data_IF_860618566426
#
_entry.id   IF_860618566426
#
_cell.length_a   1.000
_cell.length_b   1.000
_cell.length_c   1.000
_cell.angle_alpha   90.00
_cell.angle_beta   90.00
_cell.angle_gamma   90.00
#
_symmetry.space_group_name_H-M   'P 1'
#
loop_
_entity.id
_entity.type
_entity.pdbx_description
1 polymer ?
#
# COMPACT_ATOMS: atom_id res chain seq x y z
N UNK A 1 37.24 14.65 39.34
CA UNK A 1 36.56 15.05 37.60
C UNK A 1 35.46 15.63 37.61
N UNK A 2 34.92 16.71 37.69
CA UNK A 2 33.36 16.73 37.26
C UNK A 2 32.77 17.19 35.93
N UNK A 3 31.84 16.15 35.79
CA UNK A 3 31.58 15.73 34.18
C UNK A 3 30.23 16.70 34.19
N UNK A 4 30.39 17.67 33.70
CA UNK A 4 28.88 18.79 33.79
C UNK A 4 28.69 19.00 32.09
N UNK A 5 27.27 18.49 32.63
CA UNK A 5 25.89 17.73 31.86
C UNK A 5 25.51 19.29 31.12
N UNK A 6 25.16 19.17 29.72
CA UNK A 6 24.58 20.79 29.31
C UNK A 6 23.55 20.55 28.79
N UNK A 7 22.41 20.47 29.53
CA UNK A 7 21.26 20.79 29.55
C UNK A 7 20.99 21.87 27.76
N UNK A 8 20.49 21.75 26.77
CA UNK A 8 20.16 22.24 25.76
C UNK A 8 18.41 22.33 25.76
N UNK A 9 17.99 23.10 26.08
CA UNK A 9 16.77 23.89 26.28
C UNK A 9 16.15 24.88 24.56
N UNK A 10 14.88 23.55 24.59
CA UNK A 10 14.41 24.16 23.04
C UNK A 10 12.72 24.58 23.74
N UNK A 11 12.96 25.95 23.55
CA UNK A 11 11.83 26.94 23.58
C UNK A 11 10.69 26.34 22.53
N UNK A 12 9.63 25.96 22.92
CA UNK A 12 8.34 25.85 21.55
C UNK A 12 8.01 27.09 21.16
N UNK A 13 7.72 27.60 20.34
CA UNK A 13 7.09 28.69 19.68
C UNK A 13 5.28 28.59 20.11
N UNK A 14 4.86 29.02 20.73
CA UNK A 14 3.80 29.15 21.26
C UNK A 14 2.96 30.07 19.42
N UNK A 15 2.47 29.71 18.13
CA UNK A 15 1.91 30.79 17.59
C UNK A 15 0.16 30.69 18.04
N UNK A 16 -0.14 31.92 18.55
CA UNK A 16 -1.83 32.21 18.73
C UNK A 16 -2.52 31.85 17.37
N UNK A 17 -3.43 31.32 17.96
CA UNK A 17 -4.79 31.70 17.12
C UNK A 17 -5.06 32.48 15.78
N UNK A 18 -5.00 31.87 14.96
CA UNK A 18 -5.76 32.65 13.41
C UNK A 18 -7.04 32.20 13.44
N UNK A 19 -8.22 32.67 13.84
CA UNK A 19 -9.32 32.14 13.33
C UNK A 19 -9.96 32.66 11.80
N UNK A 20 -9.75 31.36 11.77
CA UNK A 20 -10.40 31.14 10.09
C UNK A 20 -11.29 30.88 9.96
N UNK A 21 -12.22 31.86 9.72
CA UNK A 21 -13.88 31.52 8.99
C UNK A 21 -13.92 30.77 7.84
N UNK A 22 -14.03 29.48 8.06
CA UNK A 22 -13.77 28.32 7.21
C UNK A 22 -14.82 28.98 6.28
N UNK A 23 -14.70 29.57 4.96
CA UNK A 23 -15.28 29.72 3.92
C UNK A 23 -15.64 28.77 3.13
N UNK A 24 -16.55 27.71 2.49
CA UNK A 24 -16.16 26.89 2.11
C UNK A 24 -15.51 26.40 0.47
N UNK A 25 -14.68 27.57 -0.11
CA UNK A 25 -14.21 27.38 -1.03
C UNK A 25 -12.53 27.06 -0.72
N UNK A 26 -12.48 27.12 0.21
CA UNK A 26 -10.66 26.69 0.80
C UNK A 26 -10.29 25.21 0.54
N UNK A 27 -10.38 24.31 -0.68
CA UNK A 27 -9.64 23.37 -1.46
C UNK A 27 -8.87 23.40 -2.81
N UNK A 28 -9.36 24.31 -3.28
CA UNK A 28 -8.98 24.48 -4.82
C UNK A 28 -7.42 25.70 -4.84
N UNK A 29 -6.48 25.12 -3.72
CA UNK A 29 -5.58 26.09 -3.24
C UNK A 29 -4.26 25.94 -3.67
N UNK A 30 -4.17 24.38 -4.11
CA UNK A 30 -2.68 23.86 -4.94
C UNK A 30 -2.56 23.42 -5.92
N UNK A 31 -3.85 23.37 -7.01
CA UNK A 31 -3.76 23.50 -8.11
C UNK A 31 -3.30 24.67 -8.94
N UNK A 32 -3.20 24.99 -10.13
CA UNK A 32 -2.97 26.47 -10.76
C UNK A 32 -4.79 26.98 -10.94
N UNK A 33 -5.37 28.39 -10.50
CA UNK A 33 -6.32 29.12 -10.39
C UNK A 33 -7.26 28.28 -11.96
N UNK A 34 -8.25 27.71 -12.01
CA UNK A 34 -8.44 27.60 -13.65
C UNK A 34 -8.91 28.59 -14.36
N UNK A 35 -8.31 28.86 -15.77
CA UNK A 35 -8.68 29.43 -16.31
C UNK A 35 -10.28 30.07 -16.82
N UNK A 36 -9.82 31.63 -16.29
CA UNK A 36 -11.81 31.82 -16.35
C UNK A 36 -12.48 31.63 -17.27
N UNK A 37 -12.11 31.69 -18.40
CA UNK A 37 -12.73 30.83 -19.73
C UNK A 37 -13.57 29.58 -19.85
N UNK A 38 -12.92 28.74 -18.68
CA UNK A 38 -12.78 27.24 -18.61
C UNK A 38 -14.00 27.13 -17.44
N UNK A 39 -13.82 27.99 -16.71
CA UNK A 39 -14.92 27.85 -15.35
C UNK A 39 -16.46 28.03 -16.18
N UNK A 40 -16.60 28.59 -17.08
CA UNK A 40 -17.98 28.75 -18.22
C UNK A 40 -18.53 27.39 -18.35
N UNK A 41 -17.72 26.94 -19.08
CA UNK A 41 -17.30 25.75 -19.90
C UNK A 41 -17.55 23.99 -18.79
N UNK A 42 -17.19 24.21 -17.66
CA UNK A 42 -16.75 23.25 -16.38
C UNK A 42 -17.95 23.17 -15.53
N UNK A 43 -18.78 23.94 -15.27
CA UNK A 43 -19.88 24.13 -14.23
C UNK A 43 -21.02 23.87 -14.95
N UNK A 44 -21.68 23.20 -14.87
CA UNK A 44 -23.31 22.78 -15.22
C UNK A 44 -23.04 22.11 -16.56
N UNK A 45 -21.84 21.43 -16.65
CA UNK A 45 -21.81 20.54 -17.48
C UNK A 45 -21.62 18.98 -17.34
N UNK A 46 -22.01 18.53 -17.82
CA UNK A 46 -22.06 16.79 -18.03
C UNK A 46 -20.84 16.43 -17.95
N UNK A 47 -19.96 15.75 -16.95
CA UNK A 47 -18.25 15.20 -17.03
C UNK A 47 -18.00 13.95 -16.45
N UNK A 48 -17.47 13.05 -17.24
CA UNK A 48 -17.20 12.45 -16.90
C UNK A 48 -15.58 11.80 -15.93
N UNK A 49 -16.52 11.20 -14.94
CA UNK A 49 -15.84 11.10 -13.88
C UNK A 49 -15.86 9.72 -12.62
N UNK A 50 -14.33 9.12 -12.92
CA UNK A 50 -14.34 8.04 -12.09
C UNK A 50 -14.81 8.43 -10.23
N UNK A 51 -15.40 7.05 -9.56
CA UNK A 51 -16.24 7.70 -8.19
C UNK A 51 -15.35 6.76 -7.56
N UNK A 52 -15.28 7.29 -6.57
CA UNK A 52 -14.00 6.85 -5.36
C UNK A 52 -14.49 6.41 -4.16
N UNK A 53 -14.50 5.66 -3.17
CA UNK A 53 -14.97 5.61 -1.83
C UNK A 53 -13.58 4.80 -1.40
N UNK A 54 -13.10 5.67 -0.15
CA UNK A 54 -12.42 5.65 0.58
C UNK A 54 -11.33 4.61 -0.31
N UNK A 55 -10.75 5.19 -0.94
CA UNK A 55 -9.62 5.17 -2.35
C UNK A 55 -9.63 3.94 -3.04
N UNK A 56 -11.17 3.60 -2.79
CA UNK A 56 -11.49 1.92 -3.88
C UNK A 56 -12.44 2.47 -5.18
N UNK A 57 -12.56 2.34 -6.21
CA UNK A 57 -13.36 2.49 -7.00
C UNK A 57 -14.99 2.22 -6.24
N UNK A 58 -16.12 2.56 -6.55
CA UNK A 58 -17.34 2.78 -6.43
C UNK A 58 -17.99 2.44 -8.02
N UNK A 59 -18.17 3.24 -8.64
CA UNK A 59 -18.39 3.35 -10.41
C UNK A 59 -18.00 4.37 -10.98
N UNK A 60 -18.28 4.20 -12.10
CA UNK A 60 -18.08 5.19 -13.20
C UNK A 60 -19.14 6.07 -13.59
N UNK A 61 -19.24 7.06 -14.10
CA UNK A 61 -20.64 7.92 -13.84
C UNK A 61 -20.09 9.05 -14.60
N UNK A 62 -21.44 9.92 -14.54
CA UNK A 62 -21.33 11.28 -15.10
C UNK A 62 -21.87 12.70 -14.37
N UNK A 63 -21.38 13.24 -13.82
CA UNK A 63 -21.62 14.42 -12.75
C UNK A 63 -22.28 16.18 -13.31
N UNK A 64 -22.59 16.83 -12.78
CA UNK A 64 -22.39 18.02 -13.35
C UNK A 64 -21.91 18.57 -11.79
N UNK A 65 -21.36 19.82 -11.96
CA UNK A 65 -20.77 20.66 -10.84
C UNK A 65 -21.37 21.93 -10.68
N UNK A 66 -21.57 22.95 -9.66
CA UNK A 66 -21.80 24.19 -9.45
C UNK A 66 -20.73 24.84 -9.27
N UNK A 67 -20.55 26.32 -9.33
CA UNK A 67 -19.73 27.46 -8.76
C UNK A 67 -19.16 27.29 -7.20
N UNK A 68 -20.62 26.81 -6.83
CA UNK A 68 -20.58 26.85 -5.00
C UNK A 68 -20.53 25.40 -4.71
N UNK A 69 -19.41 24.36 -5.93
CA UNK A 69 -18.66 22.94 -5.16
C UNK A 69 -19.97 22.18 -4.79
N UNK A 70 -20.95 22.31 -5.51
CA UNK A 70 -22.09 21.33 -5.26
C UNK A 70 -21.92 20.23 -6.87
N UNK A 71 -21.81 18.98 -6.42
CA UNK A 71 -21.96 17.86 -7.51
C UNK A 71 -22.58 17.16 -7.32
N UNK A 72 -23.38 16.87 -8.20
CA UNK A 72 -24.88 16.29 -8.64
C UNK A 72 -24.85 14.87 -9.36
N UNK A 73 -24.63 13.61 -8.85
CA UNK A 73 -24.88 12.66 -10.11
C UNK A 73 -25.81 12.43 -11.32
N UNK A 74 -25.36 12.56 -12.59
CA UNK A 74 -26.99 12.59 -13.43
C UNK A 74 -26.97 10.97 -13.67
N UNK A 75 -25.75 10.26 -14.07
CA UNK A 75 -26.05 9.03 -14.45
C UNK A 75 -24.82 8.04 -14.16
N UNK A 76 -25.04 6.43 -13.70
CA UNK A 76 -23.81 5.87 -13.87
C UNK A 76 -23.62 4.89 -14.85
N UNK A 77 -22.22 4.96 -15.05
CA UNK A 77 -22.07 4.78 -16.51
C UNK A 77 -21.90 2.91 -16.26
N UNK A 78 -20.72 2.89 -15.61
CA UNK A 78 -20.43 1.38 -15.40
C UNK A 78 -20.08 1.16 -13.70
N UNK A 79 -20.56 0.24 -13.51
CA UNK A 79 -20.75 -0.31 -11.72
C UNK A 79 -19.42 -0.91 -11.52
N UNK A 80 -18.57 -0.67 -10.46
CA UNK A 80 -17.62 -1.24 -9.81
C UNK A 80 -18.16 -2.68 -8.42
N UNK A 81 -18.52 -4.04 -8.68
CA UNK A 81 -18.62 -4.81 -7.67
C UNK A 81 -17.65 -5.47 -7.28
N UNK A 82 -16.51 -4.92 -7.39
CA UNK A 82 -15.65 -5.81 -7.02
C UNK A 82 -15.08 -5.40 -5.46
N UNK A 83 -15.14 -4.40 -4.76
CA UNK A 83 -14.68 -4.13 -3.65
C UNK A 83 -15.95 -3.69 -2.86
N UNK A 84 -17.27 -3.46 -3.76
CA UNK A 84 -18.59 -2.75 -2.69
C UNK A 84 -19.77 -3.50 -3.27
N UNK A 85 -20.81 -4.04 -2.16
CA UNK A 85 -21.76 -4.58 -2.21
C UNK A 85 -23.01 -3.95 -3.23
N UNK A 86 -23.59 -4.46 -4.33
CA UNK A 86 -24.85 -3.70 -4.99
C UNK A 86 -25.32 -2.60 -4.22
N UNK A 87 -25.65 -2.94 -2.52
CA UNK A 87 -27.16 -2.20 -1.99
C UNK A 87 -25.75 -0.75 -1.42
N UNK A 88 -24.81 -1.09 -1.39
CA UNK A 88 -23.90 -0.10 -0.95
C UNK A 88 -23.65 0.95 -1.66
N UNK A 89 -23.19 0.31 -3.27
CA UNK A 89 -23.37 0.90 -3.96
C UNK A 89 -24.21 1.82 -4.56
N UNK A 90 -25.94 1.28 -4.21
CA UNK A 90 -26.77 2.24 -5.06
C UNK A 90 -27.29 2.88 -3.52
N UNK A 91 -26.97 3.09 -2.40
CA UNK A 91 -26.72 3.98 -1.35
C UNK A 91 -26.57 4.94 -1.95
N UNK A 92 -25.05 5.51 -2.17
CA UNK A 92 -23.98 6.03 -3.01
C UNK A 92 -24.61 7.05 -3.85
N UNK A 93 -24.89 6.03 -4.76
CA UNK A 93 -25.77 6.74 -5.92
C UNK A 93 -27.10 7.08 -5.58
N UNK A 94 -27.62 7.00 -4.78
CA UNK A 94 -28.73 8.25 -4.64
C UNK A 94 -28.22 8.92 -3.86
N UNK A 95 -27.11 8.82 -3.35
CA UNK A 95 -26.91 10.38 -2.30
C UNK A 95 -26.11 11.29 -3.50
N UNK A 96 -25.40 10.35 -4.12
CA UNK A 96 -24.69 11.85 -5.04
C UNK A 96 -26.32 12.18 -6.02
N UNK A 97 -26.69 11.68 -6.77
CA UNK A 97 -28.41 12.04 -7.30
C UNK A 97 -28.50 13.47 -6.40
N UNK A 98 -28.70 13.46 -5.13
CA UNK A 98 -29.06 14.01 -4.04
C UNK A 98 -28.34 15.62 -4.18
N UNK A 99 -27.19 15.15 -4.63
CA UNK A 99 -26.29 16.30 -4.63
C UNK A 99 -25.55 16.34 -3.33
N UNK A 100 -23.98 16.31 -3.74
CA UNK A 100 -22.99 16.88 -2.17
C UNK A 100 -22.64 18.26 -2.34
N UNK A 101 -21.64 18.64 -1.36
CA UNK A 101 -20.54 19.94 -1.55
C UNK A 101 -19.57 19.67 -1.15
N UNK A 102 -18.68 19.75 -2.13
CA UNK A 102 -16.88 19.34 -1.79
C UNK A 102 -16.94 20.09 -0.53
N UNK A 103 -15.41 19.49 -0.05
CA UNK A 103 -14.70 19.86 1.04
C UNK A 103 -15.09 19.13 2.16
N UNK A 104 -14.51 19.06 3.28
CA UNK A 104 -14.74 18.54 4.70
C UNK A 104 -15.74 19.18 5.15
N UNK A 105 -16.76 18.23 6.10
CA UNK A 105 -17.49 18.38 6.65
C UNK A 105 -17.35 18.21 8.10
N UNK A 106 -17.87 19.27 8.67
CA UNK A 106 -18.12 18.76 10.33
C UNK A 106 -19.32 17.84 10.92
N UNK A 107 -19.95 17.57 10.36
CA UNK A 107 -21.02 17.00 11.25
C UNK A 107 -22.72 16.51 10.37
N UNK A 108 -22.38 15.27 10.69
CA UNK A 108 -23.66 14.48 10.33
C UNK A 108 -24.64 14.57 8.77
N UNK A 109 -23.34 13.94 7.89
CA UNK A 109 -23.95 13.74 6.69
C UNK A 109 -24.44 11.95 6.46
N UNK A 110 -25.39 12.17 5.42
CA UNK A 110 -25.52 10.78 5.36
C UNK A 110 -25.04 9.83 4.71
N UNK A 111 -24.56 8.81 5.31
CA UNK A 111 -23.49 7.20 5.13
C UNK A 111 -22.52 8.21 5.73
N UNK A 112 -22.16 8.75 6.49
CA UNK A 112 -21.19 9.03 7.26
C UNK A 112 -19.80 9.60 6.57
N UNK A 113 -20.38 10.71 5.28
CA UNK A 113 -19.50 11.14 4.47
C UNK A 113 -18.93 12.18 5.26
N UNK A 114 -17.61 12.36 5.26
CA UNK A 114 -16.44 13.08 6.14
C UNK A 114 -16.16 14.28 4.96
N UNK A 115 -15.42 13.68 3.77
CA UNK A 115 -15.16 14.92 2.84
C UNK A 115 -15.56 14.14 1.55
N UNK A 116 -15.87 15.23 0.57
CA UNK A 116 -15.53 15.07 -0.74
C UNK A 116 -14.11 16.05 -1.67
N UNK A 117 -13.87 15.13 -2.78
CA UNK A 117 -12.82 15.79 -3.08
C UNK A 117 -12.88 15.82 -4.09
N UNK A 118 -12.78 16.62 -5.40
CA UNK A 118 -12.97 16.33 -7.42
C UNK A 118 -11.52 16.99 -7.61
N UNK A 119 -10.94 15.70 -8.47
CA UNK A 119 -9.54 16.15 -9.05
C UNK A 119 -9.72 16.24 -10.62
N UNK A 120 -9.48 17.58 -10.85
CA UNK A 120 -9.58 18.03 -12.45
C UNK A 120 -8.55 16.86 -13.01
N UNK A 121 -7.86 16.74 -12.76
CA UNK A 121 -6.56 15.90 -13.38
C UNK A 121 -6.81 14.56 -13.64
N UNK A 122 -7.01 13.98 -12.79
CA UNK A 122 -7.51 12.31 -12.82
C UNK A 122 -9.06 12.13 -13.31
N UNK A 123 -10.04 13.22 -13.43
CA UNK A 123 -11.40 13.33 -13.53
C UNK A 123 -11.97 12.49 -12.41
N UNK A 124 -11.96 12.49 -11.60
CA UNK A 124 -11.77 11.76 -10.33
C UNK A 124 -12.52 12.41 -9.18
N UNK A 125 -13.99 11.90 -8.64
CA UNK A 125 -14.77 12.42 -7.58
C UNK A 125 -14.37 11.30 -6.48
N UNK A 126 -13.43 12.04 -5.24
CA UNK A 126 -12.84 10.78 -4.07
C UNK A 126 -13.87 11.86 -2.66
N UNK A 127 -14.41 9.87 -2.39
CA UNK A 127 -15.51 10.55 -1.05
C UNK A 127 -14.73 9.57 0.01
N UNK A 128 -15.04 10.34 0.97
CA UNK A 128 -13.81 9.86 2.53
C UNK A 128 -15.13 9.88 3.45
N UNK A 129 -15.22 8.91 3.86
CA UNK A 129 -16.42 8.26 4.54
C UNK A 129 -16.17 7.91 6.49
N UNK A 130 -16.68 7.55 7.49
CA UNK A 130 -16.07 7.75 8.76
C UNK A 130 -15.51 5.73 8.61
N UNK A 131 -15.72 5.14 7.57
CA UNK A 131 -14.88 4.04 7.69
C UNK A 131 -13.65 3.94 7.05
N UNK A 132 -13.29 5.13 6.28
CA UNK A 132 -11.55 5.51 5.86
C UNK A 132 -10.64 4.63 6.89
N UNK A 133 -10.30 5.39 8.09
CA UNK A 133 -9.88 4.86 8.91
C UNK A 133 -9.74 3.38 9.35
N UNK A 134 -11.02 2.90 9.46
CA UNK A 134 -10.78 1.38 9.33
C UNK A 134 -10.65 0.48 8.44
N UNK A 135 -10.88 0.96 7.20
CA UNK A 135 -10.24 0.19 5.57
C UNK A 135 -8.93 0.14 5.59
N UNK A 136 -8.04 1.40 6.18
CA UNK A 136 -6.63 1.84 5.74
C UNK A 136 -5.52 0.99 6.73
N UNK A 137 -6.32 0.70 8.06
CA UNK A 137 -5.80 -0.03 8.86
C UNK A 137 -6.06 -1.61 8.28
N UNK A 138 -7.14 -2.03 7.83
CA UNK A 138 -7.56 -3.69 7.32
C UNK A 138 -6.27 -3.89 6.09
N UNK A 139 -5.72 -2.90 5.45
CA UNK A 139 -4.97 -2.78 4.51
C UNK A 139 -3.36 -2.40 4.88
N UNK A 140 -2.73 -2.45 5.60
CA UNK A 140 -1.61 -2.65 6.54
C UNK A 140 -1.41 -4.15 7.20
N UNK A 141 -2.38 -4.91 7.26
CA UNK A 141 -2.42 -6.42 7.67
C UNK A 141 -2.34 -7.07 6.68
N UNK A 142 -1.32 -8.14 6.41
CA UNK A 142 -1.26 -9.48 6.03
C UNK A 142 -2.03 -10.43 6.35
N UNK A 143 -3.27 -11.09 6.02
CA UNK A 143 -3.65 -12.12 6.73
C UNK A 143 -2.45 -13.63 6.72
N UNK A 144 -2.42 -14.55 7.53
CA UNK A 144 -1.95 -15.15 7.69
C UNK A 144 -1.92 -16.32 6.60
N UNK A 145 -1.43 -16.78 5.75
CA UNK A 145 -1.78 -18.25 4.76
C UNK A 145 -2.30 -18.67 5.95
N UNK A 146 -3.51 -19.47 5.69
CA UNK A 146 -4.04 -20.55 5.97
C UNK A 146 -3.80 -21.52 5.72
N UNK A 147 -3.41 -21.79 4.59
CA UNK A 147 -2.61 -23.29 4.36
C UNK A 147 -1.38 -23.14 4.42
N UNK A 148 -0.99 -24.77 4.87
CA UNK A 148 0.22 -25.20 5.19
C UNK A 148 1.31 -25.53 4.09
N UNK A 149 2.22 -25.12 3.69
CA UNK A 149 3.34 -24.95 3.06
C UNK A 149 3.95 -26.59 3.25
N UNK A 150 3.65 -27.47 2.42
CA UNK A 150 4.03 -28.97 2.61
C UNK A 150 5.17 -28.98 1.24
N UNK A 151 6.67 -28.90 1.03
CA UNK A 151 7.57 -29.05 0.21
C UNK A 151 8.84 -29.41 0.90
N UNK A 152 9.69 -29.55 -0.22
CA UNK A 152 11.05 -29.87 0.16
C UNK A 152 11.79 -28.77 -1.17
N UNK A 153 13.00 -28.04 -0.92
CA UNK A 153 13.76 -27.45 -1.71
C UNK A 153 15.31 -27.89 -1.48
N UNK A 154 15.46 -28.04 -2.55
CA UNK A 154 17.07 -28.72 -2.33
C UNK A 154 18.22 -27.94 -3.35
N UNK A 155 18.65 -27.07 -2.94
CA UNK A 155 20.04 -26.69 -3.70
C UNK A 155 21.49 -26.89 -3.89
N UNK A 156 22.05 -27.23 -4.86
CA UNK A 156 23.01 -28.13 -4.74
C UNK A 156 24.02 -27.42 -5.80
N UNK A 157 25.42 -26.46 -5.17
CA UNK A 157 25.94 -25.70 -6.01
C UNK A 157 27.59 -26.92 -5.76
N UNK A 158 27.75 -27.22 -7.17
CA UNK A 158 29.39 -27.90 -7.65
C UNK A 158 30.52 -26.97 -8.07
N UNK A 159 31.65 -27.05 -7.65
CA UNK A 159 33.13 -26.36 -8.27
C UNK A 159 33.76 -27.53 -8.47
N UNK A 160 34.22 -27.43 -9.65
CA UNK A 160 35.62 -28.28 -10.25
C UNK A 160 36.69 -27.27 -10.65
N UNK A 161 37.85 -28.13 -9.89
CA UNK A 161 39.34 -26.40 -11.27
C UNK A 161 40.47 -27.70 -10.94
N UNK A 162 41.20 -27.52 -12.37
CA UNK A 162 42.49 -28.66 -12.19
C UNK A 162 42.75 -28.22 -13.82
N UNK A 163 43.81 -28.60 -13.56
CA UNK A 163 45.10 -28.26 -15.03
C UNK A 163 46.00 -29.08 -15.23
N UNK A 164 46.98 -28.98 -16.33
CA UNK A 164 47.58 -30.09 -16.47
C UNK A 164 48.75 -30.31 -15.94
N UNK A 165 48.87 -29.01 -14.91
CA UNK A 165 50.43 -28.85 -13.94
C UNK A 165 49.77 -28.28 -12.69
N UNK A 166 48.55 -27.98 -12.43
CA UNK A 166 48.00 -27.60 -11.29
C UNK A 166 47.16 -29.22 -10.22
N UNK A 167 47.30 -28.55 -9.10
CA UNK A 167 46.45 -29.15 -7.91
C UNK A 167 44.85 -29.61 -8.20
N UNK A 168 44.37 -30.31 -8.56
CA UNK A 168 42.82 -30.67 -8.41
C UNK A 168 42.03 -30.26 -7.66
N UNK A 169 40.90 -29.52 -7.38
CA UNK A 169 40.01 -29.64 -6.30
C UNK A 169 38.17 -29.23 -6.64
N UNK A 170 37.76 -30.12 -5.77
CA UNK A 170 36.39 -29.79 -5.98
C UNK A 170 35.62 -29.59 -4.77
N UNK A 171 34.60 -28.49 -4.76
CA UNK A 171 33.91 -28.45 -3.67
C UNK A 171 32.18 -28.57 -4.04
N UNK A 172 31.49 -29.15 -3.18
CA UNK A 172 30.07 -29.57 -3.13
C UNK A 172 29.08 -29.09 -2.00
N UNK A 173 28.76 -28.36 -2.16
CA UNK A 173 27.50 -27.50 -1.18
C UNK A 173 26.36 -28.04 -1.60
N UNK A 174 25.59 -28.37 -0.34
CA UNK A 174 23.98 -28.95 -0.49
C UNK A 174 23.09 -28.14 0.50
N UNK A 175 22.22 -28.10 0.21
CA UNK A 175 21.38 -27.00 1.37
C UNK A 175 19.90 -27.57 0.87
N UNK A 176 19.31 -27.53 1.98
CA UNK A 176 17.71 -28.55 1.97
C UNK A 176 17.12 -27.87 3.19
N UNK A 177 15.81 -27.20 2.31
CA UNK A 177 14.85 -26.62 2.84
C UNK A 177 13.49 -27.24 2.93
N UNK A 178 12.69 -27.99 4.48
CA UNK A 178 11.66 -28.91 4.15
C UNK A 178 10.47 -27.66 4.90
N UNK A 179 9.60 -27.74 4.55
CA UNK A 179 8.42 -27.17 4.94
C UNK A 179 7.15 -28.46 5.07
N UNK A 180 6.88 -28.31 6.91
CA UNK A 180 5.40 -29.65 6.61
C UNK A 180 5.31 -29.03 7.53
N UNK A 181 3.72 -29.00 7.62
CA UNK A 181 2.35 -29.32 8.51
C UNK A 181 2.96 -28.04 9.54
N UNK A 182 3.69 -26.61 9.08
CA UNK A 182 4.19 -25.34 9.89
C UNK A 182 5.39 -25.45 10.58
N UNK A 183 5.72 -26.37 10.35
CA UNK A 183 7.11 -26.96 10.56
C UNK A 183 8.51 -26.56 9.59
N UNK A 184 9.18 -25.45 9.66
CA UNK A 184 10.42 -25.76 8.72
C UNK A 184 11.76 -26.23 9.02
N UNK A 185 12.50 -26.93 8.80
CA UNK A 185 14.25 -27.60 8.74
C UNK A 185 14.48 -27.06 7.79
N UNK A 186 15.99 -26.95 8.08
CA UNK A 186 17.04 -26.69 7.37
C UNK A 186 18.06 -27.67 7.79
N UNK A 187 18.95 -28.01 6.82
CA UNK A 187 20.02 -28.92 5.98
C UNK A 187 21.27 -28.46 5.51
N UNK A 188 22.05 -27.93 6.03
CA UNK A 188 23.25 -27.17 5.08
C UNK A 188 24.45 -27.91 5.22
N UNK A 189 25.21 -28.18 4.41
CA UNK A 189 26.62 -29.19 3.97
C UNK A 189 27.13 -28.95 3.29
N UNK A 190 28.73 -29.04 3.55
CA UNK A 190 29.68 -28.97 2.56
C UNK A 190 30.94 -30.25 2.40
N UNK A 191 31.22 -30.72 1.16
CA UNK A 191 32.40 -31.27 0.86
C UNK A 191 33.81 -30.82 0.22
N UNK A 192 34.42 -30.71 0.59
CA UNK A 192 35.64 -30.27 -0.56
C UNK A 192 36.47 -31.15 -0.66
N UNK A 193 37.03 -31.39 -1.89
CA UNK A 193 38.67 -32.55 -1.74
C UNK A 193 39.17 -31.65 -2.50
N UNK A 194 40.55 -31.62 -2.10
CA UNK A 194 41.80 -31.40 -2.45
C UNK A 194 42.70 -32.05 -2.85
N UNK A 195 43.74 -31.69 -3.53
CA UNK A 195 45.21 -33.15 -4.00
C UNK A 195 45.57 -31.50 -3.74
N UNK A 196 46.42 -31.90 -2.31
CA UNK A 196 47.58 -31.15 -1.85
C UNK A 196 49.34 -32.22 -1.82
N UNK A 197 50.15 -32.09 -2.73
CA UNK A 197 51.45 -32.73 -2.71
C UNK A 197 51.39 -34.40 -2.38
N UNK A 198 50.28 -34.59 -3.56
CA UNK A 198 50.11 -36.37 -3.96
C UNK A 198 49.46 -36.78 -2.76
N UNK A 199 49.18 -36.26 -1.68
CA UNK A 199 47.88 -36.68 -0.91
C UNK A 199 46.63 -35.91 -1.08
N UNK A 200 45.39 -37.28 -1.65
CA UNK A 200 44.02 -36.41 -1.50
C UNK A 200 43.71 -36.27 0.14
N UNK A 201 43.03 -34.78 0.28
CA UNK A 201 42.40 -34.36 1.51
C UNK A 201 40.68 -34.28 1.03
N UNK A 202 39.86 -34.68 2.05
CA UNK A 202 38.73 -34.40 1.79
C UNK A 202 37.68 -33.77 2.89
N UNK A 203 37.54 -32.67 2.94
CA UNK A 203 36.91 -32.11 4.30
C UNK A 203 35.55 -31.94 4.24
N UNK A 204 34.52 -32.54 5.30
CA UNK A 204 33.22 -32.23 5.05
C UNK A 204 32.90 -31.70 6.53
N UNK A 205 31.88 -30.85 6.01
CA UNK A 205 31.60 -29.60 7.16
C UNK A 205 30.04 -29.75 7.03
N UNK A 206 29.38 -29.79 8.01
CA UNK A 206 27.92 -29.62 8.31
C UNK A 206 27.62 -28.17 9.43
N UNK A 207 27.36 -27.14 8.62
CA UNK A 207 27.39 -26.19 9.34
C UNK A 207 26.22 -25.12 10.04
N UNK A 208 24.94 -25.83 9.17
CA UNK A 208 23.14 -25.66 9.69
C UNK A 208 22.54 -26.92 9.53
N UNK A 209 21.87 -26.83 10.71
CA UNK A 209 20.56 -28.34 11.01
C UNK A 209 20.10 -27.40 12.21
N UNK A 210 18.84 -27.11 11.91
CA UNK A 210 17.92 -26.94 12.71
C UNK A 210 16.23 -27.27 12.34
N UNK A 211 15.28 -27.45 13.37
CA UNK A 211 14.18 -27.33 13.21
C UNK A 211 13.83 -26.17 13.88
N UNK A 212 12.52 -25.55 13.01
CA UNK A 212 11.74 -24.46 13.70
C UNK A 212 10.28 -24.54 13.38
N UNK A 213 8.73 -24.20 14.53
CA UNK A 213 7.71 -23.99 14.14
C UNK A 213 7.16 -22.76 13.51
N UNK A 214 6.57 -22.51 12.62
CA UNK A 214 6.35 -21.26 12.44
C UNK A 214 4.49 -21.51 13.03
N UNK A 215 4.40 -19.87 13.32
CA UNK A 215 3.05 -19.64 14.89
C UNK A 215 2.45 -18.54 13.37
#
# INVERSE_FOLDING_TARGET
MRLTTLFILLLPLFAGASNHTDSPLALMTDSQPMPDDFKNYFYHSEIPVLVYLNDKLLFEGDITMTEQGQVTLMRVTNFDSTHYQKEEIRRWEKQLTQGIVLGKKQNNHPLGLMAAEYSLDASALKLYSNNYDKEKTKSRYFDVPTDTAAGLIINNDINYSGGQNSSHSSRFNSSWTSSLLGWSQKLSFQSVAYEANRADKNNFNLYEFYTQKEW
#
